data_IF_290237851887
#
_entry.id   IF_290237851887
#
_cell.length_a   1.000
_cell.length_b   1.000
_cell.length_c   1.000
_cell.angle_alpha   90.00
_cell.angle_beta   90.00
_cell.angle_gamma   90.00
#
_symmetry.space_group_name_H-M   'P 1'
#
loop_
_entity.id
_entity.type
_entity.pdbx_description
1 polymer ?
#
# COMPACT_ATOMS: atom_id res chain seq x y z
N UNK A 1 -34.18 -39.78 12.68
CA UNK A 1 -34.87 -38.44 12.96
C UNK A 1 -34.99 -37.68 11.64
N UNK A 2 -36.21 -37.70 11.38
CA UNK A 2 -36.65 -36.65 10.34
C UNK A 2 -36.91 -35.13 10.14
N UNK A 3 -36.34 -34.29 9.49
CA UNK A 3 -37.28 -33.15 9.37
C UNK A 3 -36.22 -32.47 8.11
N UNK A 4 -36.82 -32.19 6.50
CA UNK A 4 -37.62 -31.76 6.01
C UNK A 4 -37.47 -30.20 5.94
N UNK A 5 -36.91 -29.70 4.58
CA UNK A 5 -37.50 -28.44 3.89
C UNK A 5 -37.29 -27.09 4.08
N UNK A 6 -36.93 -25.95 3.49
CA UNK A 6 -37.75 -25.47 2.35
C UNK A 6 -36.61 -24.55 1.76
N UNK A 7 -37.56 -24.86 0.67
CA UNK A 7 -36.82 -23.70 -0.59
C UNK A 7 -38.02 -22.70 -0.63
N UNK A 8 -37.87 -21.34 -1.03
CA UNK A 8 -38.33 -20.67 -1.87
C UNK A 8 -37.44 -19.74 -3.07
N UNK A 9 -38.10 -19.57 -4.08
CA UNK A 9 -37.37 -19.37 -5.37
C UNK A 9 -38.38 -18.24 -5.41
N UNK A 10 -37.95 -17.11 -6.36
CA UNK A 10 -38.56 -16.42 -7.28
C UNK A 10 -39.24 -15.41 -7.35
N UNK A 11 -39.00 -13.89 -7.68
CA UNK A 11 -39.84 -13.52 -8.71
C UNK A 11 -39.35 -11.70 -9.36
N UNK A 12 -38.77 -11.59 -10.07
CA UNK A 12 -39.64 -10.75 -11.27
C UNK A 12 -39.41 -8.92 -10.78
N UNK A 13 -38.57 -8.68 -12.22
CA UNK A 13 -38.76 -7.45 -12.48
C UNK A 13 -40.14 -6.47 -12.59
N UNK A 14 -40.25 -4.98 -12.96
CA UNK A 14 -40.08 -4.51 -14.06
C UNK A 14 -39.69 -3.11 -14.02
N UNK A 15 -38.32 -2.84 -15.25
CA UNK A 15 -38.81 -1.70 -16.28
C UNK A 15 -39.72 -0.13 -15.87
N UNK A 16 -38.81 0.86 -15.67
CA UNK A 16 -39.75 1.95 -16.17
C UNK A 16 -38.77 2.63 -17.70
N UNK A 17 -39.01 3.01 -18.03
CA UNK A 17 -38.60 4.13 -19.14
C UNK A 17 -39.75 5.33 -19.67
N UNK A 18 -39.15 6.38 -19.91
CA UNK A 18 -39.55 7.58 -20.34
C UNK A 18 -38.54 8.68 -20.62
N UNK A 19 -38.23 8.48 -21.68
CA UNK A 19 -38.47 9.71 -22.72
C UNK A 19 -38.18 11.25 -22.91
N UNK A 20 -37.31 11.65 -24.03
CA UNK A 20 -37.52 12.55 -24.79
C UNK A 20 -38.01 14.27 -24.61
N UNK A 21 -37.21 15.19 -25.01
CA UNK A 21 -37.16 16.02 -26.05
C UNK A 21 -36.45 16.74 -26.03
N UNK A 22 -36.25 17.03 -27.60
CA UNK A 22 -35.48 17.50 -28.80
C UNK A 22 -36.61 17.95 -29.77
N UNK A 23 -36.94 19.03 -30.30
CA UNK A 23 -36.12 20.40 -30.84
C UNK A 23 -37.18 21.66 -30.66
N UNK A 24 -36.40 22.96 -30.67
CA UNK A 24 -36.05 22.88 -32.35
C UNK A 24 -35.46 23.63 -33.06
N UNK A 25 -35.30 23.91 -34.60
CA UNK A 25 -34.07 24.43 -34.90
C UNK A 25 -35.01 25.85 -35.47
N UNK A 26 -34.40 26.47 -36.17
CA UNK A 26 -34.68 27.90 -36.79
C UNK A 26 -33.57 27.87 -37.58
N UNK A 27 -34.05 27.85 -38.59
CA UNK A 27 -33.20 28.22 -39.78
C UNK A 27 -34.29 29.68 -40.58
N UNK A 28 -33.35 31.05 -40.32
CA UNK A 28 -33.73 32.04 -41.51
C UNK A 28 -32.37 32.83 -41.95
N UNK A 29 -32.37 32.31 -43.85
CA UNK A 29 -31.38 33.41 -44.17
C UNK A 29 -31.81 34.84 -43.84
N UNK A 30 -30.44 35.75 -44.35
CA UNK A 30 -30.81 36.81 -44.46
C UNK A 30 -28.89 37.13 -44.41
N UNK A 31 -28.32 37.73 -45.68
CA UNK A 31 -27.50 38.12 -45.83
C UNK A 31 -27.22 39.74 -44.99
N UNK A 32 -25.92 39.72 -44.54
CA UNK A 32 -25.18 41.03 -43.99
C UNK A 32 -23.97 40.84 -43.40
N UNK A 33 -23.18 42.12 -43.99
CA UNK A 33 -22.17 42.17 -44.02
C UNK A 33 -21.60 41.52 -42.53
N UNK A 34 -19.98 40.66 -43.08
CA UNK A 34 -19.02 40.05 -42.24
C UNK A 34 -18.13 41.51 -41.60
N UNK A 35 -18.38 42.38 -40.65
CA UNK A 35 -17.16 42.99 -39.94
C UNK A 35 -16.62 41.64 -38.50
N UNK A 36 -15.73 41.46 -38.99
CA UNK A 36 -14.93 40.52 -38.26
C UNK A 36 -14.99 41.62 -36.50
N UNK A 37 -15.18 40.67 -35.94
CA UNK A 37 -14.69 40.38 -34.13
C UNK A 37 -14.07 40.96 -33.98
N UNK A 38 -13.54 41.94 -32.94
CA UNK A 38 -12.42 41.73 -32.46
C UNK A 38 -11.60 40.56 -31.35
N UNK A 39 -10.17 40.08 -31.40
CA UNK A 39 -9.82 38.39 -31.23
C UNK A 39 -9.74 38.63 -29.88
N UNK A 40 -10.27 37.21 -28.76
CA UNK A 40 -10.54 37.10 -27.74
C UNK A 40 -9.01 36.73 -27.09
N UNK A 41 -8.56 38.43 -25.82
CA UNK A 41 -7.27 37.80 -25.87
C UNK A 41 -6.77 36.33 -25.07
N UNK A 42 -6.45 35.54 -25.43
CA UNK A 42 -5.84 34.66 -24.72
C UNK A 42 -5.65 34.37 -23.34
N UNK A 43 -5.95 34.43 -22.28
CA UNK A 43 -5.81 34.67 -21.31
C UNK A 43 -4.28 33.34 -21.00
N UNK A 44 -2.94 33.59 -20.18
CA UNK A 44 -2.02 33.24 -20.26
C UNK A 44 -2.19 31.84 -19.79
N UNK A 45 -2.14 30.35 -20.54
CA UNK A 45 -2.24 28.97 -19.64
C UNK A 45 -2.01 29.10 -18.35
N UNK A 46 -2.05 28.41 -17.37
CA UNK A 46 -2.31 28.15 -15.95
C UNK A 46 -0.28 27.36 -15.73
N UNK A 47 0.69 27.87 -15.75
CA UNK A 47 1.56 27.93 -15.52
C UNK A 47 1.83 26.11 -14.73
N UNK A 48 2.51 25.59 -15.24
CA UNK A 48 2.53 24.23 -15.30
C UNK A 48 3.47 24.36 -13.74
N UNK A 49 2.54 23.58 -12.66
CA UNK A 49 3.31 23.70 -11.40
C UNK A 49 4.43 23.07 -10.86
N UNK A 50 5.81 23.45 -11.26
CA UNK A 50 7.01 23.01 -10.91
C UNK A 50 6.65 21.45 -10.40
N UNK A 51 6.54 20.50 -10.63
CA UNK A 51 6.68 19.32 -9.89
C UNK A 51 8.17 19.13 -9.54
N UNK A 52 8.95 20.36 -9.26
CA UNK A 52 10.72 20.47 -8.48
C UNK A 52 9.83 20.46 -6.79
N UNK A 53 8.87 21.08 -6.71
CA UNK A 53 8.37 21.48 -5.54
C UNK A 53 7.98 20.32 -4.62
N UNK A 54 7.22 19.70 -4.75
CA UNK A 54 7.10 18.48 -4.28
C UNK A 54 8.19 17.44 -4.10
N UNK A 55 9.52 17.79 -3.79
CA UNK A 55 10.75 16.97 -3.52
C UNK A 55 10.71 17.44 -2.31
N UNK A 56 9.75 18.29 -1.28
CA UNK A 56 9.89 18.18 -0.18
C UNK A 56 10.10 17.29 1.05
N UNK A 57 11.53 17.25 1.19
CA UNK A 57 12.17 16.66 2.68
C UNK A 57 11.96 15.29 2.52
N UNK A 58 12.08 14.11 1.57
CA UNK A 58 11.57 13.11 1.78
C UNK A 58 12.89 12.73 3.24
N UNK A 59 12.35 12.62 4.49
CA UNK A 59 13.38 11.65 5.31
C UNK A 59 13.00 10.39 4.93
N UNK A 60 13.94 9.64 5.31
CA UNK A 60 12.72 8.33 4.79
C UNK A 60 12.14 8.09 6.03
N UNK A 61 10.84 7.83 5.90
CA UNK A 61 9.52 7.27 6.51
C UNK A 61 10.40 5.87 6.86
N UNK A 62 11.43 5.16 6.29
CA UNK A 62 11.70 4.02 6.56
C UNK A 62 13.05 3.53 6.57
N UNK A 63 14.11 3.90 7.16
CA UNK A 63 15.50 3.46 7.03
C UNK A 63 15.63 2.01 6.52
N UNK A 64 16.50 1.94 5.34
CA UNK A 64 17.14 0.53 4.84
C UNK A 64 18.22 -0.26 6.21
N UNK A 65 18.29 -1.31 6.81
CA UNK A 65 18.63 -2.14 7.34
C UNK A 65 17.83 -3.40 7.72
N UNK A 66 18.77 -3.97 8.93
CA UNK A 66 18.00 -5.42 9.34
C UNK A 66 17.06 -4.62 10.29
N UNK A 67 15.57 -5.29 10.85
CA UNK A 67 14.49 -5.20 11.12
C UNK A 67 13.95 -6.67 11.82
N UNK A 68 13.41 -6.65 13.20
CA UNK A 68 12.92 -7.51 13.84
C UNK A 68 11.43 -7.26 13.28
N UNK A 69 10.90 -8.63 12.37
CA UNK A 69 9.88 -8.34 12.21
C UNK A 69 8.78 -9.48 13.04
N UNK A 70 8.03 -8.78 14.01
CA UNK A 70 7.01 -9.36 14.75
C UNK A 70 5.82 -9.25 14.24
N UNK A 71 5.13 -10.95 14.13
CA UNK A 71 4.30 -11.27 13.69
C UNK A 71 2.72 -11.47 15.46
N UNK A 72 1.97 -10.45 15.52
CA UNK A 72 1.34 -10.17 16.85
C UNK A 72 -0.60 -10.34 15.95
N UNK A 73 -1.08 -11.45 16.67
CA UNK A 73 -2.51 -11.84 16.61
C UNK A 73 -3.48 -10.05 17.07
N UNK A 74 -4.12 -9.86 16.30
CA UNK A 74 -5.00 -8.48 16.56
C UNK A 74 -5.44 -8.67 18.22
N UNK A 75 -6.23 -10.17 18.56
CA UNK A 75 -6.38 -10.48 19.44
C UNK A 75 -5.24 -9.94 20.96
N UNK A 76 -4.33 -10.06 21.07
CA UNK A 76 -2.78 -10.36 22.19
C UNK A 76 -2.20 -9.03 21.87
N UNK A 77 -1.20 -9.33 22.87
CA UNK A 77 -0.41 -8.23 23.58
C UNK A 77 0.74 -8.29 22.97
N UNK A 78 1.25 -9.50 22.41
CA UNK A 78 2.86 -9.63 22.39
C UNK A 78 2.82 -10.53 21.05
N UNK A 79 3.73 -10.33 20.58
CA UNK A 79 4.58 -11.14 19.20
C UNK A 79 4.11 -12.82 19.37
N UNK A 80 3.53 -13.37 18.69
CA UNK A 80 3.29 -15.03 19.01
C UNK A 80 4.64 -15.25 18.29
N UNK A 81 4.91 -14.59 16.97
CA UNK A 81 6.36 -15.09 16.04
C UNK A 81 7.23 -13.82 15.69
N UNK A 82 8.40 -13.97 15.95
CA UNK A 82 9.68 -12.93 16.10
C UNK A 82 10.42 -13.59 14.34
N UNK A 83 10.85 -12.99 13.75
CA UNK A 83 11.83 -13.01 12.13
C UNK A 83 12.39 -11.75 12.28
N UNK A 84 13.91 -12.33 11.75
CA UNK A 84 15.16 -11.18 11.41
C UNK A 84 14.83 -10.96 9.41
N UNK A 85 14.40 -9.87 9.12
CA UNK A 85 14.75 -9.46 8.11
C UNK A 85 15.64 -8.65 7.73
N UNK A 86 16.15 -7.88 6.45
CA UNK A 86 16.36 -6.93 6.05
C UNK A 86 15.62 -6.06 5.26
N UNK A 87 15.45 -4.92 5.20
CA UNK A 87 14.58 -3.87 4.30
C UNK A 87 15.33 -3.48 3.68
N UNK A 88 15.14 -2.47 2.39
CA UNK A 88 15.76 -1.82 1.44
C UNK A 88 14.39 -1.05 1.07
N UNK A 89 14.64 0.36 1.21
CA UNK A 89 13.75 1.53 0.43
C UNK A 89 14.10 1.92 -1.26
N UNK A 90 14.37 1.21 -1.89
CA UNK A 90 14.66 1.30 -3.15
C UNK A 90 14.23 3.07 -3.98
N UNK A 91 12.67 3.10 -3.19
CA UNK A 91 12.12 4.47 -4.09
C UNK A 91 11.18 4.58 -2.53
N UNK A 92 10.75 6.06 -2.73
CA UNK A 92 9.61 6.61 -1.63
C UNK A 92 8.32 5.11 -1.58
N UNK A 93 8.02 5.30 -0.05
CA UNK A 93 6.72 4.57 -0.37
C UNK A 93 6.98 3.28 -0.79
N UNK A 94 8.16 2.23 -1.65
CA UNK A 94 8.70 1.25 -1.64
C UNK A 94 9.30 1.09 -0.55
N UNK A 95 9.02 -0.77 -0.23
CA UNK A 95 10.38 -1.27 0.44
C UNK A 95 10.26 -2.90 0.12
N UNK A 96 11.70 -3.30 0.27
CA UNK A 96 11.63 -4.74 -0.35
C UNK A 96 12.08 -5.22 1.05
N UNK A 97 11.68 -6.66 1.67
CA UNK A 97 12.01 -7.27 2.36
C UNK A 97 12.76 -8.32 1.52
N UNK A 98 13.79 -9.08 2.66
CA UNK A 98 15.08 -9.65 2.23
C UNK A 98 15.02 -10.92 3.45
N UNK A 99 14.72 -12.07 2.67
CA UNK A 99 15.28 -13.15 4.10
C UNK A 99 16.99 -12.83 4.43
N UNK A 100 16.92 -13.34 5.93
CA UNK A 100 18.32 -13.55 6.42
C UNK A 100 18.64 -14.08 6.72
N UNK A 101 20.43 -14.56 6.69
CA UNK A 101 21.13 -16.36 7.20
C UNK A 101 21.81 -15.59 8.21
N UNK A 102 21.79 -16.67 9.26
CA UNK A 102 23.12 -16.30 10.40
C UNK A 102 24.53 -17.01 9.76
N UNK A 103 25.14 -16.61 9.56
CA UNK A 103 26.59 -16.80 9.54
C UNK A 103 27.78 -16.78 10.78
N UNK A 104 28.41 -17.93 10.68
CA UNK A 104 29.25 -17.62 12.01
C UNK A 104 30.32 -17.09 10.98
N UNK A 105 31.09 -16.26 12.31
CA UNK A 105 32.14 -15.26 11.35
C UNK A 105 33.36 -15.82 11.26
N UNK A 106 33.58 -16.81 12.01
CA UNK A 106 34.76 -18.03 11.62
C UNK A 106 34.46 -18.98 10.67
N UNK A 107 33.44 -19.06 9.85
CA UNK A 107 33.35 -20.25 9.10
C UNK A 107 32.11 -21.54 9.31
N UNK A 108 32.45 -22.77 8.18
CA UNK A 108 30.95 -23.24 8.63
C UNK A 108 31.34 -24.58 9.76
N UNK A 109 32.51 -24.54 9.97
CA UNK A 109 32.61 -26.02 11.11
C UNK A 109 32.17 -25.63 12.53
N UNK A 110 32.11 -23.88 12.98
CA UNK A 110 32.01 -23.41 14.44
C UNK A 110 30.27 -23.17 14.38
N UNK A 111 29.39 -24.48 14.79
CA UNK A 111 28.08 -23.55 15.35
C UNK A 111 28.23 -21.98 15.96
N UNK A 112 27.68 -20.99 15.54
CA UNK A 112 27.41 -20.03 15.86
C UNK A 112 27.86 -19.71 17.45
N UNK A 113 29.19 -19.16 18.27
CA UNK A 113 29.59 -20.22 19.30
C UNK A 113 29.42 -18.91 20.16
N UNK A 114 30.12 -18.43 20.97
CA UNK A 114 30.22 -17.59 22.24
C UNK A 114 30.13 -16.23 21.70
N UNK A 115 30.37 -15.70 20.48
CA UNK A 115 30.17 -14.75 20.47
C UNK A 115 29.42 -14.47 19.45
N UNK A 116 28.83 -15.17 19.00
CA UNK A 116 27.38 -14.74 18.32
C UNK A 116 27.24 -15.09 16.80
N UNK A 117 26.42 -15.34 16.13
CA UNK A 117 26.33 -15.43 14.08
C UNK A 117 26.23 -13.40 13.96
N UNK A 118 27.14 -13.65 12.82
CA UNK A 118 26.61 -12.73 12.11
C UNK A 118 25.25 -12.31 11.17
N UNK A 119 24.50 -11.55 10.73
CA UNK A 119 23.41 -11.68 10.00
C UNK A 119 23.93 -11.41 8.84
N UNK A 120 23.10 -11.84 7.75
CA UNK A 120 23.46 -11.35 6.23
C UNK A 120 22.35 -10.90 5.41
N UNK A 121 22.27 -10.20 4.88
CA UNK A 121 20.87 -10.11 3.70
C UNK A 121 20.81 -11.69 2.86
N UNK A 122 19.76 -11.91 2.70
CA UNK A 122 19.60 -12.98 1.64
C UNK A 122 19.04 -12.36 0.42
N UNK A 123 18.02 -13.93 -0.01
CA UNK A 123 17.43 -13.39 -1.23
C UNK A 123 16.10 -12.61 -1.36
N UNK A 124 15.74 -11.50 -2.12
CA UNK A 124 14.21 -10.77 -2.05
C UNK A 124 13.02 -12.44 -1.55
N UNK A 125 12.34 -11.99 -0.49
CA UNK A 125 11.00 -12.50 -0.45
C UNK A 125 9.85 -11.80 -0.51
N UNK A 126 9.55 -10.35 -0.22
CA UNK A 126 8.52 -9.69 -0.28
C UNK A 126 9.19 -7.99 -1.37
N UNK A 127 7.94 -7.83 -2.10
CA UNK A 127 7.97 -6.45 -1.91
C UNK A 127 6.80 -5.70 -1.58
N UNK A 128 6.70 -4.54 -0.83
CA UNK A 128 5.53 -3.67 -0.47
C UNK A 128 5.68 -2.03 -0.90
N UNK A 129 4.41 -1.78 -1.65
CA UNK A 129 3.95 -0.57 -2.24
C UNK A 129 2.81 -0.29 -1.20
N UNK A 130 3.45 1.14 -1.19
CA UNK A 130 2.51 2.36 0.00
C UNK A 130 1.82 3.35 -0.72
N UNK A 131 0.86 3.42 -0.66
CA UNK A 131 0.14 4.92 -0.17
C UNK A 131 0.26 5.86 0.96
N UNK A 132 0.59 6.90 0.91
CA UNK A 132 0.61 7.64 1.94
C UNK A 132 -1.47 8.21 2.19
N UNK A 133 -1.61 8.47 3.76
CA UNK A 133 -2.73 8.89 3.81
C UNK A 133 -2.48 10.11 4.86
N UNK A 134 -1.56 10.42 5.34
CA UNK A 134 -1.27 11.26 6.13
C UNK A 134 -0.05 11.30 6.81
N UNK A 135 0.90 12.10 7.95
CA UNK A 135 1.98 12.13 7.88
C UNK A 135 2.97 11.08 8.87
N UNK A 136 2.13 10.15 9.04
CA UNK A 136 2.68 8.62 9.50
C UNK A 136 1.10 8.04 9.29
N UNK A 137 0.67 7.68 8.54
CA UNK A 137 -0.75 6.81 7.63
C UNK A 137 0.03 6.35 6.54
N UNK A 138 -0.35 5.19 5.94
CA UNK A 138 0.10 4.35 5.13
C UNK A 138 -1.26 3.18 4.59
N UNK A 139 -1.34 2.85 3.81
CA UNK A 139 -2.18 1.67 3.33
C UNK A 139 -1.02 0.46 1.87
N UNK A 140 -1.13 -0.17 2.21
CA UNK A 140 -0.64 -0.88 1.20
C UNK A 140 -1.04 -1.34 0.25
N UNK A 141 -0.66 -0.61 -1.20
CA UNK A 141 -1.49 -0.81 -2.19
C UNK A 141 -0.78 -1.68 -3.14
N UNK A 142 -0.21 -2.14 -3.12
CA UNK A 142 0.88 -3.76 -3.32
C UNK A 142 1.64 -4.48 -2.81
N UNK A 143 1.17 -5.88 -2.41
CA UNK A 143 2.31 -6.27 -1.83
C UNK A 143 2.41 -8.20 -2.80
N UNK A 144 3.90 -8.55 -3.06
CA UNK A 144 4.29 -9.18 -3.64
C UNK A 144 4.82 -10.86 -2.32
N UNK A 145 4.97 -11.75 -2.62
CA UNK A 145 5.44 -12.93 -2.17
C UNK A 145 5.00 -13.67 -1.04
N UNK A 146 6.24 -13.57 0.12
CA UNK A 146 5.39 -13.93 1.72
C UNK A 146 4.88 -13.18 2.37
N UNK A 147 4.33 -11.70 1.77
CA UNK A 147 4.09 -10.59 2.37
C UNK A 147 2.47 -10.66 1.53
N UNK A 148 2.45 -11.34 0.83
CA UNK A 148 0.80 -10.88 -0.02
C UNK A 148 0.02 -10.46 0.87
N UNK A 149 -0.31 -11.39 1.96
CA UNK A 149 -1.22 -11.07 2.98
C UNK A 149 -1.49 -9.92 3.34
N UNK A 150 -0.66 -8.99 3.29
CA UNK A 150 -0.48 -7.29 3.63
C UNK A 150 -0.95 -6.30 2.78
N UNK A 151 -1.64 -7.23 1.42
CA UNK A 151 -2.45 -6.34 0.54
C UNK A 151 -3.46 -5.89 1.20
N UNK A 152 -3.60 -4.02 1.12
CA UNK A 152 -4.76 -3.35 1.70
C UNK A 152 -4.58 -3.13 3.35
N UNK A 153 -3.32 -3.38 3.70
CA UNK A 153 -3.13 -3.73 5.64
C UNK A 153 -3.12 -1.97 5.64
N UNK A 154 -3.79 -1.79 6.91
CA UNK A 154 -3.65 -0.08 7.32
C UNK A 154 -1.80 0.05 8.11
N UNK A 155 -1.58 0.70 7.52
CA UNK A 155 -0.24 0.68 8.58
C UNK A 155 -0.13 2.26 9.00
N UNK A 156 1.25 1.87 10.22
CA UNK A 156 1.24 3.76 10.93
C UNK A 156 2.88 3.45 11.12
N UNK A 157 3.11 4.76 11.25
CA UNK A 157 4.57 4.75 11.69
C UNK A 157 4.65 5.24 12.89
N UNK A 158 5.54 4.77 14.00
CA UNK A 158 5.78 5.60 15.23
C UNK A 158 6.86 5.45 16.04
N UNK A 159 7.15 6.57 16.70
CA UNK A 159 8.47 6.73 17.24
C UNK A 159 8.34 5.97 18.38
N UNK A 160 9.11 4.57 18.70
CA UNK A 160 9.20 3.92 20.17
C UNK A 160 10.61 4.70 20.43
N UNK A 161 11.63 3.60 20.48
CA UNK A 161 12.78 3.82 20.57
C UNK A 161 13.61 4.37 19.32
N UNK A 162 12.88 3.95 18.15
CA UNK A 162 13.46 3.95 17.07
C UNK A 162 12.18 4.13 16.08
N UNK A 163 11.98 4.41 14.90
CA UNK A 163 10.46 4.26 13.91
C UNK A 163 10.23 3.11 13.37
N UNK A 164 9.41 2.78 14.12
CA UNK A 164 9.02 1.37 13.36
C UNK A 164 7.31 1.46 12.81
N UNK A 165 7.43 0.44 12.13
CA UNK A 165 5.90 0.38 11.24
C UNK A 165 5.31 -0.14 11.12
N UNK A 166 3.97 -0.03 12.01
CA UNK A 166 3.27 -1.37 12.17
C UNK A 166 1.97 -1.41 11.11
N UNK A 167 1.32 -2.60 10.79
CA UNK A 167 0.44 -2.71 9.73
C UNK A 167 -0.18 -3.92 9.78
N UNK A 168 -1.74 -3.57 10.04
CA UNK A 168 -2.61 -4.37 10.53
C UNK A 168 -3.79 -4.92 9.20
N UNK A 169 -3.36 -6.49 9.06
CA UNK A 169 -4.02 -6.87 8.31
C UNK A 169 -5.27 -7.83 8.96
N UNK A 170 -6.41 -7.92 7.96
CA UNK A 170 -7.15 -8.80 8.46
C UNK A 170 -7.28 -10.11 8.10
N UNK A 171 -5.98 -10.59 7.55
CA UNK A 171 -5.34 -12.12 7.30
C UNK A 171 -3.91 -12.05 7.66
N UNK A 172 -3.41 -13.31 8.18
CA UNK A 172 -1.83 -13.69 8.51
C UNK A 172 -1.23 -14.18 7.38
N UNK A 173 -0.25 -14.46 7.63
CA UNK A 173 1.19 -15.46 6.54
C UNK A 173 0.03 -16.41 5.76
N UNK A 174 -0.86 -17.13 6.81
CA UNK A 174 -1.23 -18.19 6.09
C UNK A 174 -2.52 -18.68 6.03
N UNK A 175 -3.65 -16.70 6.12
CA UNK A 175 -4.66 -16.80 5.67
C UNK A 175 -5.50 -17.07 7.04
N UNK A 176 -6.61 -16.74 7.49
CA UNK A 176 -7.83 -16.98 8.82
C UNK A 176 -7.14 -16.22 9.44
N UNK A 177 -6.68 -15.34 10.30
CA UNK A 177 -6.47 -14.90 11.23
C UNK A 177 -6.11 -13.43 11.28
N UNK A 178 -6.68 -11.79 11.42
CA UNK A 178 -6.15 -10.72 11.78
C UNK A 178 -5.18 -10.73 12.30
N UNK A 179 -4.33 -9.94 11.69
CA UNK A 179 -2.86 -10.00 12.42
C UNK A 179 -1.91 -8.23 12.05
N UNK A 180 -1.42 -8.13 13.02
CA UNK A 180 -0.47 -6.98 13.04
C UNK A 180 1.17 -7.62 12.73
N UNK A 181 1.64 -7.08 11.93
CA UNK A 181 2.88 -7.10 11.39
C UNK A 181 3.49 -5.51 11.88
N UNK A 182 4.74 -5.69 13.02
CA UNK A 182 5.38 -4.41 13.29
C UNK A 182 7.05 -4.78 12.89
N UNK A 183 7.58 -3.96 11.94
CA UNK A 183 8.72 -3.73 11.52
C UNK A 183 9.90 -2.85 12.47
N UNK A 184 10.06 -3.89 13.44
CA UNK A 184 11.32 -2.87 14.81
C UNK A 184 12.69 -2.72 14.29
N UNK A 185 13.08 -1.62 13.76
CA UNK A 185 14.57 -1.58 13.49
C UNK A 185 15.60 -3.04 14.54
N UNK A 186 16.76 -3.47 13.83
CA UNK A 186 17.50 -4.07 14.85
C UNK A 186 18.84 -3.41 14.87
N UNK A 187 18.99 -2.65 15.79
CA UNK A 187 20.85 -2.38 16.19
C UNK A 187 21.24 -3.49 16.33
#
# INVERSE_FOLDING_TARGET
>A
MTSRYISLALAFLPIVACSAAQPPQVVADSGEVVMTAPEPAVAPAPAAQDESLIAQSHTPWLSSGFYFLHLILNSDSSAFHTSYVYVDSPRPYQINVHKTSLIDPFGSLVQCGGLGCAIERGELTASLQFRSTGSNGFVVESATGTAAFLQGAQCTTQMRHDWVLACSSPAGPMGGFPSTIEFVPGT
#
